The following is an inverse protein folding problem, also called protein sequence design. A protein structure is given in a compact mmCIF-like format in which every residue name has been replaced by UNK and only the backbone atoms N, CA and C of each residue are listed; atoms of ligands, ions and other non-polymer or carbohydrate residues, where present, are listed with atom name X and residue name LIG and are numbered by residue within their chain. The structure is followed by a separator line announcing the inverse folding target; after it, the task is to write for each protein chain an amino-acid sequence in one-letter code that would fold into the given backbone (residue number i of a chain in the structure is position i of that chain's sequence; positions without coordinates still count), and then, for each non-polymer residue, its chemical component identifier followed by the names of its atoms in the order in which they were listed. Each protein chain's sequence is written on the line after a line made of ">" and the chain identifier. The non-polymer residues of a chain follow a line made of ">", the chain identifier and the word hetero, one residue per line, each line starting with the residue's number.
data_IF_703237440831
#
_entry.id   IF_703237440831
#
_cell.length_a   1.000
_cell.length_b   1.000
_cell.length_c   1.000
_cell.angle_alpha   90.00
_cell.angle_beta   90.00
_cell.angle_gamma   90.00
#
_symmetry.space_group_name_H-M   'P 1'
#
loop_
_entity.id
_entity.type
_entity.pdbx_description
1 polymer ?
#
# COMPACT_ATOMS: atom_id res chain seq x y z
N UNK A 1 10.38 -9.78 -4.58
CA UNK A 1 10.19 -8.24 -4.00
C UNK A 1 8.59 -8.50 -4.46
N UNK A 2 7.93 -7.17 -3.80
CA UNK A 2 6.49 -7.09 -3.66
C UNK A 2 5.76 -7.26 -4.63
N UNK A 3 6.52 -7.21 -6.40
CA UNK A 3 5.88 -7.18 -7.29
C UNK A 3 5.85 -8.64 -7.84
N UNK A 4 6.61 -9.57 -7.14
CA UNK A 4 6.99 -11.05 -7.27
C UNK A 4 5.49 -11.82 -6.55
N UNK A 5 5.24 -11.11 -5.34
CA UNK A 5 4.33 -11.65 -4.92
C UNK A 5 2.52 -10.66 -5.69
N UNK A 6 2.13 -11.58 -5.92
CA UNK A 6 0.58 -11.27 -6.35
C UNK A 6 -0.51 -10.03 -5.78
N UNK A 7 -0.08 -8.80 -5.27
CA UNK A 7 -0.32 -7.74 -4.58
C UNK A 7 -1.36 -6.72 -4.82
N UNK A 8 -2.36 -7.07 -4.43
CA UNK A 8 -3.91 -6.52 -5.17
C UNK A 8 -3.50 -4.77 -4.41
N UNK A 9 -3.23 -4.78 -2.95
CA UNK A 9 -3.35 -4.20 -2.11
C UNK A 9 -1.89 -3.42 -1.36
N UNK A 10 -1.56 -2.38 -0.98
CA UNK A 10 -0.44 -1.69 -0.07
C UNK A 10 -0.76 -0.94 0.57
N UNK A 11 -0.97 -1.17 1.83
CA UNK A 11 -1.05 0.33 2.74
C UNK A 11 -0.03 0.58 3.55
N UNK A 12 0.28 1.69 3.63
CA UNK A 12 1.97 2.14 4.35
C UNK A 12 0.50 3.30 5.27
N UNK A 13 1.74 4.20 6.37
CA UNK A 13 1.75 5.39 6.98
C UNK A 13 1.61 6.60 5.90
N UNK A 14 2.85 6.45 4.84
CA UNK A 14 2.62 7.64 3.85
C UNK A 14 3.59 6.93 2.66
N UNK A 15 3.07 7.46 1.26
CA UNK A 15 3.97 7.00 0.60
C UNK A 15 4.77 8.23 0.14
N UNK A 16 6.18 7.86 -0.60
CA UNK A 16 6.79 8.82 -1.07
C UNK A 16 6.43 9.36 -3.02
N UNK A 17 6.60 9.99 -3.50
CA UNK A 17 6.08 10.62 -4.95
C UNK A 17 6.37 9.17 -5.66
N UNK A 18 8.31 8.97 -6.40
CA UNK A 18 8.55 7.91 -6.54
C UNK A 18 7.38 6.13 -6.55
N UNK A 19 7.38 5.85 -5.22
CA UNK A 19 6.76 5.04 -4.82
C UNK A 19 5.16 4.50 -5.43
N UNK A 20 4.36 5.80 -5.39
CA UNK A 20 3.26 5.67 -5.89
C UNK A 20 3.15 5.75 -7.37
N UNK A 21 4.40 6.46 -8.05
CA UNK A 21 4.48 6.53 -9.54
C UNK A 21 4.81 4.67 -10.12
N UNK A 22 5.04 3.90 -9.16
CA UNK A 22 5.68 2.58 -9.05
C UNK A 22 4.58 1.95 -8.88
N UNK A 23 3.84 2.10 -7.70
CA UNK A 23 2.74 0.97 -7.93
C UNK A 23 1.49 1.45 -8.68
N UNK A 24 1.51 2.24 -9.09
CA UNK A 24 -0.01 2.92 -10.24
C UNK A 24 0.99 2.15 -11.86
N UNK A 25 2.27 2.19 -12.27
CA UNK A 25 2.64 1.57 -13.31
C UNK A 25 2.18 0.21 -13.22
N UNK A 26 2.34 -0.24 -11.99
CA UNK A 26 2.25 -1.69 -11.76
C UNK A 26 0.60 -2.24 -11.76
N UNK A 27 -0.23 -1.15 -11.28
CA UNK A 27 -1.78 -1.69 -11.58
C UNK A 27 -1.92 -1.84 -10.15
N UNK A 28 -1.26 -1.60 -8.90
CA UNK A 28 -1.56 -2.02 -7.75
C UNK A 28 -1.79 -0.77 -6.87
N UNK A 29 -3.30 -1.10 -6.33
CA UNK A 29 -4.00 -0.23 -5.35
C UNK A 29 -2.82 -0.07 -3.82
N UNK A 30 -2.91 1.62 -3.49
CA UNK A 30 -2.31 1.53 -2.46
C UNK A 30 -3.35 2.56 -1.42
N UNK A 31 -3.25 2.77 -0.38
CA UNK A 31 -4.08 3.17 1.08
C UNK A 31 -3.10 3.85 1.66
N UNK A 32 -3.11 5.08 2.30
CA UNK A 32 -2.48 5.69 3.23
C UNK A 32 -3.13 5.66 4.43
N UNK A 33 -2.68 5.11 5.66
CA UNK A 33 -3.51 4.89 6.89
C UNK A 33 -2.41 5.62 7.89
N UNK A 34 -2.34 6.24 8.65
CA UNK A 34 -1.45 6.81 9.90
C UNK A 34 -2.25 6.67 11.03
N UNK A 35 -1.20 6.44 11.90
CA UNK A 35 -1.53 6.40 13.72
C UNK A 35 -2.12 5.04 13.93
N UNK A 36 -2.67 3.84 13.19
CA UNK A 36 -3.19 2.97 13.26
C UNK A 36 -2.20 1.34 13.22
N UNK A 37 -2.47 0.33 14.21
CA UNK A 37 -1.55 -0.81 13.86
C UNK A 37 -2.42 -1.14 12.76
N UNK A 38 -1.14 -2.17 12.41
CA UNK A 38 -1.81 -3.42 11.39
C UNK A 38 -3.11 -4.39 11.50
N UNK A 39 -3.13 -4.11 12.46
CA UNK A 39 -4.61 -5.30 13.27
C UNK A 39 -5.94 -3.99 12.63
N UNK A 40 -5.65 -2.86 13.36
CA UNK A 40 -6.63 -1.69 13.32
C UNK A 40 -6.73 -1.94 11.49
N UNK A 41 -6.03 -1.42 11.10
CA UNK A 41 -6.29 -1.23 9.18
C UNK A 41 -6.69 -2.40 8.60
N UNK A 42 -6.49 -3.65 8.75
CA UNK A 42 -7.02 -5.04 8.21
C UNK A 42 -8.42 -4.57 8.72
N UNK A 43 -8.70 -4.34 10.27
CA UNK A 43 -10.34 -3.98 10.09
C UNK A 43 -10.93 -2.94 9.14
N UNK A 44 -10.69 -1.82 8.56
CA UNK A 44 -10.69 -0.76 7.66
C UNK A 44 -10.85 -0.88 6.41
N UNK A 45 -10.50 -2.38 5.99
CA UNK A 45 -10.45 -2.97 4.59
C UNK A 45 -11.20 -3.36 4.05
#
# INVERSE_FOLDING_TARGET
>A
MLSDEKVDLVVSGHFGQNMIGGLENKGIKYKEMSGVTVKEALKSL
#
